data_IF_395258164712
#
_entry.id   IF_395258164712
#
_cell.length_a   1.000
_cell.length_b   1.000
_cell.length_c   1.000
_cell.angle_alpha   90.00
_cell.angle_beta   90.00
_cell.angle_gamma   90.00
#
_symmetry.space_group_name_H-M   'P 1'
#
loop_
_entity.id
_entity.type
_entity.pdbx_description
1 polymer ?
#
# COMPACT_ATOMS: atom_id res chain seq x y z
N UNK A 1 17.49 -19.65 -11.02
CA UNK A 1 17.80 -18.23 -10.27
C UNK A 1 18.93 -17.57 -10.50
N UNK A 2 19.47 -16.34 -10.20
CA UNK A 2 20.50 -15.80 -10.42
C UNK A 2 21.62 -16.25 -9.00
N UNK A 3 21.04 -16.77 -8.00
CA UNK A 3 21.56 -17.18 -6.60
C UNK A 3 21.98 -18.83 -7.28
N UNK A 4 21.34 -19.66 -8.04
CA UNK A 4 21.46 -20.62 -8.55
C UNK A 4 23.04 -20.60 -9.48
N UNK A 5 23.19 -19.64 -10.09
CA UNK A 5 24.26 -19.50 -11.34
C UNK A 5 25.29 -18.45 -10.78
N UNK A 6 24.99 -18.14 -9.25
CA UNK A 6 26.30 -17.66 -8.74
C UNK A 6 26.64 -15.89 -9.38
N UNK A 7 25.50 -15.31 -9.52
CA UNK A 7 25.25 -13.71 -9.76
C UNK A 7 24.90 -13.24 -8.69
N UNK A 8 25.73 -11.67 -8.77
CA UNK A 8 25.40 -10.92 -7.27
C UNK A 8 24.10 -10.92 -7.50
N UNK A 9 23.27 -11.13 -6.24
CA UNK A 9 21.72 -10.60 -6.56
C UNK A 9 21.73 -8.76 -5.07
N UNK A 10 20.74 -7.81 -6.26
CA UNK A 10 20.69 -7.03 -5.53
C UNK A 10 18.88 -6.98 -5.22
N UNK A 11 18.52 -6.85 -4.05
CA UNK A 11 17.40 -6.77 -3.46
C UNK A 11 16.57 -5.43 -3.46
N UNK A 12 16.07 -4.79 -3.94
CA UNK A 12 15.24 -3.95 -3.59
C UNK A 12 14.03 -3.52 -2.84
N UNK A 13 13.92 -2.64 -2.13
CA UNK A 13 12.68 -2.21 -1.15
C UNK A 13 12.61 -3.55 -0.09
N UNK A 14 14.29 -3.53 0.58
CA UNK A 14 14.28 -4.98 1.50
C UNK A 14 14.35 -4.82 2.55
N UNK A 15 13.61 -5.45 3.94
CA UNK A 15 13.52 -5.09 5.07
C UNK A 15 12.32 -5.18 5.24
N UNK A 16 11.28 -4.94 4.81
CA UNK A 16 10.03 -4.57 5.20
C UNK A 16 9.64 -6.29 5.43
N UNK A 17 8.84 -5.70 6.65
CA UNK A 17 8.48 -6.96 7.36
C UNK A 17 6.96 -6.99 8.27
N UNK A 18 5.85 -7.70 8.34
CA UNK A 18 5.17 -8.54 8.71
C UNK A 18 5.58 -9.30 10.05
N UNK A 19 6.77 -10.39 9.92
CA UNK A 19 7.07 -11.12 11.05
C UNK A 19 6.17 -12.38 10.64
N UNK A 20 4.83 -12.27 10.06
CA UNK A 20 4.11 -13.67 9.76
C UNK A 20 4.30 -13.67 8.17
N UNK A 21 4.77 -15.55 8.14
CA UNK A 21 4.95 -15.79 6.54
C UNK A 21 3.86 -16.13 5.71
N UNK A 22 2.32 -15.86 6.74
CA UNK A 22 1.08 -16.38 5.99
C UNK A 22 0.37 -14.72 5.70
N UNK A 23 1.08 -13.51 6.23
CA UNK A 23 0.72 -12.58 6.37
C UNK A 23 1.77 -11.31 6.11
N UNK A 24 1.39 -11.01 4.56
CA UNK A 24 0.81 -11.24 3.25
C UNK A 24 1.37 -12.59 3.02
N UNK A 25 0.52 -13.68 2.11
CA UNK A 25 1.12 -14.52 1.96
C UNK A 25 1.12 -14.62 0.00
N UNK A 26 2.31 -15.27 -0.41
CA UNK A 26 3.46 -15.53 -0.24
C UNK A 26 4.69 -14.53 0.03
N UNK A 27 4.16 -13.29 -0.05
CA UNK A 27 5.47 -12.57 -0.31
C UNK A 27 5.89 -12.40 1.00
N UNK A 28 5.68 -12.00 2.20
CA UNK A 28 6.43 -12.25 3.27
C UNK A 28 7.40 -13.44 3.66
N UNK A 29 7.43 -14.68 3.25
CA UNK A 29 8.42 -15.90 3.08
C UNK A 29 9.42 -15.17 2.04
N UNK A 30 8.80 -14.79 0.57
CA UNK A 30 9.68 -14.48 -0.50
C UNK A 30 10.85 -13.54 -0.03
N UNK A 31 10.29 -12.53 1.16
CA UNK A 31 11.05 -11.44 1.89
C UNK A 31 12.14 -11.80 2.33
N UNK A 32 11.78 -12.61 3.38
CA UNK A 32 12.65 -13.29 4.03
C UNK A 32 14.05 -14.10 4.09
N UNK A 33 13.48 -14.97 2.48
CA UNK A 33 14.41 -15.91 1.86
C UNK A 33 15.17 -14.59 0.92
N UNK A 34 14.80 -14.16 0.32
CA UNK A 34 15.28 -13.35 -0.85
C UNK A 34 16.68 -12.30 0.04
N UNK A 35 16.43 -11.99 1.49
CA UNK A 35 16.84 -10.85 2.09
C UNK A 35 18.17 -11.87 2.37
N UNK A 36 17.91 -13.20 2.49
CA UNK A 36 18.82 -13.59 2.92
C UNK A 36 19.96 -14.18 2.58
N UNK A 37 19.56 -14.31 1.01
CA UNK A 37 20.39 -14.22 0.16
C UNK A 37 20.97 -13.53 -1.00
N UNK A 38 20.94 -11.93 -0.92
CA UNK A 38 21.36 -11.06 -1.28
C UNK A 38 22.72 -10.36 -1.24
N UNK A 39 23.44 -10.42 -1.88
CA UNK A 39 24.56 -9.74 -1.67
C UNK A 39 24.67 -8.39 -1.24
N UNK A 40 23.47 -7.13 -1.98
CA UNK A 40 23.18 -6.06 -1.41
C UNK A 40 21.79 -5.72 -1.35
N UNK A 41 21.31 -5.26 -0.17
CA UNK A 41 20.37 -4.81 0.45
C UNK A 41 20.02 -3.48 0.46
N UNK A 42 18.95 -3.04 -0.42
CA UNK A 42 18.70 -1.60 -0.42
C UNK A 42 17.30 -1.41 0.17
N UNK A 43 17.30 -0.84 1.40
CA UNK A 43 16.17 -0.35 2.25
C UNK A 43 15.09 0.76 1.99
N UNK A 44 14.33 0.69 1.89
CA UNK A 44 13.12 2.32 1.98
C UNK A 44 13.69 3.16 3.18
N UNK A 45 13.25 2.77 4.32
CA UNK A 45 14.06 3.22 5.58
C UNK A 45 14.80 3.06 6.58
N UNK A 46 14.92 3.29 7.64
CA UNK A 46 16.12 2.82 8.77
C UNK A 46 15.19 1.95 9.64
N UNK A 47 14.17 2.06 9.78
CA UNK A 47 13.15 1.05 10.22
C UNK A 47 13.34 -0.49 9.45
N UNK A 48 13.23 -0.78 8.34
CA UNK A 48 13.34 -1.77 7.40
C UNK A 48 14.51 -2.35 7.36
N UNK A 49 15.76 -0.87 7.50
CA UNK A 49 17.36 -1.47 7.44
C UNK A 49 17.22 -2.58 9.02
N UNK A 50 16.74 -1.71 10.17
CA UNK A 50 17.37 -2.18 11.61
C UNK A 50 16.42 -4.35 11.21
N UNK A 51 15.42 -4.40 11.12
CA UNK A 51 14.44 -5.58 10.98
C UNK A 51 15.91 -6.62 9.96
N UNK A 52 16.58 -6.19 9.26
CA UNK A 52 17.72 -6.93 8.58
C UNK A 52 19.10 -6.79 9.43
N UNK A 53 19.35 -6.17 10.21
CA UNK A 53 20.44 -6.47 11.18
C UNK A 53 19.50 -7.39 12.17
N UNK A 54 18.47 -7.08 12.67
CA UNK A 54 18.16 -7.94 13.66
C UNK A 54 18.22 -9.50 12.98
N UNK A 55 18.01 -9.86 12.18
CA UNK A 55 17.86 -10.92 11.67
C UNK A 55 19.25 -11.24 11.22
N UNK A 56 20.60 -10.89 11.23
CA UNK A 56 21.64 -10.76 10.80
C UNK A 56 21.94 -11.42 9.65
N UNK A 57 21.34 -10.68 8.50
CA UNK A 57 21.65 -11.07 7.17
C UNK A 57 23.21 -10.48 6.96
N UNK A 58 23.33 -11.68 5.80
CA UNK A 58 24.93 -11.10 5.52
C UNK A 58 25.31 -9.95 4.29
N UNK A 59 24.24 -9.98 3.89
CA UNK A 59 24.05 -8.56 2.33
C UNK A 59 24.99 -7.24 3.02
N UNK A 60 25.42 -6.55 1.92
CA UNK A 60 25.46 -4.84 2.50
C UNK A 60 24.35 -4.36 2.54
N UNK A 61 23.59 -3.74 3.69
CA UNK A 61 22.73 -2.86 3.91
C UNK A 61 23.02 -1.76 3.97
N UNK A 62 21.82 -1.12 3.07
CA UNK A 62 21.79 1.04 2.73
C UNK A 62 20.47 1.23 2.39
N UNK A 63 20.33 2.37 3.44
CA UNK A 63 18.94 2.97 3.27
C UNK A 63 19.04 3.93 2.45
N UNK A 64 17.75 3.99 1.12
CA UNK A 64 18.43 4.47 0.14
C UNK A 64 16.48 5.21 0.03
N UNK A 65 15.89 5.27 0.40
CA UNK A 65 14.07 5.67 0.38
C UNK A 65 13.79 4.90 -0.72
N UNK A 66 12.63 4.78 -0.97
CA UNK A 66 11.95 3.77 -1.98
C UNK A 66 11.34 4.66 -3.56
N UNK A 67 12.06 4.14 -4.18
CA UNK A 67 12.54 4.22 -5.78
C UNK A 67 11.06 5.42 -6.20
N UNK A 68 9.74 4.67 -5.84
CA UNK A 68 8.05 5.21 -5.68
C UNK A 68 8.37 6.72 -6.39
N UNK A 69 8.56 6.99 -5.18
CA UNK A 69 8.26 8.36 -4.76
C UNK A 69 9.45 9.20 -5.29
N UNK A 70 10.30 8.60 -5.80
CA UNK A 70 11.20 9.49 -6.96
C UNK A 70 10.53 10.27 -7.98
N UNK A 71 9.78 9.64 -8.76
CA UNK A 71 8.46 9.64 -9.83
C UNK A 71 7.39 10.75 -9.12
N UNK A 72 6.64 11.05 -7.68
CA UNK A 72 6.54 11.90 -7.16
C UNK A 72 7.17 13.15 -6.82
N UNK A 73 8.19 13.03 -6.38
CA UNK A 73 8.99 14.14 -6.05
C UNK A 73 8.69 15.29 -7.06
N UNK A 74 8.73 14.71 -8.51
CA UNK A 74 9.10 15.86 -9.81
C UNK A 74 7.94 16.80 -9.72
N UNK A 75 6.81 16.32 -9.19
CA UNK A 75 5.77 16.84 -9.55
C UNK A 75 4.68 17.31 -8.14
N UNK A 76 5.47 17.34 -6.94
CA UNK A 76 4.55 17.72 -6.00
C UNK A 76 3.61 19.34 -5.00
N UNK A 77 3.57 19.82 -6.29
CA UNK A 77 3.32 21.25 -6.52
C UNK A 77 2.03 21.70 -6.13
N UNK A 78 1.19 20.84 -6.62
CA UNK A 78 -0.22 20.65 -6.77
C UNK A 78 -0.91 19.94 -5.71
N UNK A 79 -0.42 19.59 -4.85
CA UNK A 79 -0.93 18.67 -3.37
C UNK A 79 -2.01 19.55 -2.79
N UNK A 80 -2.97 18.99 -2.79
CA UNK A 80 -4.58 19.57 -2.58
C UNK A 80 -5.15 19.16 -1.58
N UNK A 81 -6.54 19.16 -0.61
CA UNK A 81 -6.87 18.60 0.09
C UNK A 81 -8.58 19.16 -1.05
N UNK A 82 -8.55 18.44 -1.71
CA UNK A 82 -10.35 18.49 -2.21
C UNK A 82 -11.20 17.50 -1.73
N UNK A 83 -12.10 17.35 -2.04
CA UNK A 83 -13.48 16.99 -1.49
C UNK A 83 -13.94 14.81 -1.48
N UNK A 84 -12.59 14.50 -2.51
CA UNK A 84 -12.56 13.36 -3.06
C UNK A 84 -12.02 12.15 -1.89
N UNK A 85 -12.75 11.22 -1.64
CA UNK A 85 -11.75 9.50 -1.21
C UNK A 85 -11.51 8.81 -2.06
N UNK A 86 -10.35 8.64 -2.48
CA UNK A 86 -10.10 7.62 -2.94
C UNK A 86 -9.91 6.00 -2.26
N UNK A 87 -10.23 5.04 -2.88
CA UNK A 87 -10.54 3.68 -2.45
C UNK A 87 -9.64 2.69 -3.35
N UNK A 88 -8.78 2.02 -2.84
CA UNK A 88 -8.20 0.67 -3.52
C UNK A 88 -8.18 -0.12 -2.49
N UNK A 89 -8.93 -1.50 -3.07
CA UNK A 89 -9.30 -2.58 -2.19
C UNK A 89 -9.20 -3.55 -3.41
N UNK A 90 -7.88 -4.62 -2.72
CA UNK A 90 -7.41 -5.82 -4.08
C UNK A 90 -6.83 -6.77 -3.15
N UNK A 91 -6.46 -6.63 -1.65
CA UNK A 91 -5.59 -7.66 -1.55
C UNK A 91 -6.47 -9.07 -1.39
N UNK A 92 -5.54 -10.15 -1.35
CA UNK A 92 -6.37 -11.36 -1.18
C UNK A 92 -6.53 -11.28 0.01
N UNK A 93 -5.94 -11.17 1.10
CA UNK A 93 -6.52 -11.40 2.23
C UNK A 93 -8.21 -10.72 2.64
N UNK A 94 -8.19 -9.46 1.78
CA UNK A 94 -9.83 -8.94 1.99
C UNK A 94 -10.85 -9.21 1.05
N UNK A 95 -10.33 -9.99 -0.05
CA UNK A 95 -10.82 -10.75 -0.72
C UNK A 95 -12.64 -11.61 -0.26
N UNK A 96 -12.23 -12.45 0.69
CA UNK A 96 -13.36 -12.84 0.98
C UNK A 96 -14.60 -11.89 2.30
N UNK A 97 -13.85 -10.98 2.86
CA UNK A 97 -14.96 -10.07 3.42
C UNK A 97 -15.18 -8.65 2.66
N UNK A 98 -14.71 -8.52 1.16
CA UNK A 98 -14.41 -7.17 0.71
C UNK A 98 -16.34 -6.59 0.17
N UNK A 99 -17.20 -7.33 0.54
CA UNK A 99 -18.00 -7.01 0.49
C UNK A 99 -18.62 -6.44 1.81
N UNK A 100 -17.97 -6.79 2.93
CA UNK A 100 -18.16 -5.81 4.38
C UNK A 100 -17.54 -4.59 4.06
N UNK A 101 -16.82 -4.73 3.75
CA UNK A 101 -16.02 -3.21 3.61
C UNK A 101 -16.64 -2.47 2.84
N UNK A 102 -17.05 -2.49 1.46
CA UNK A 102 -17.70 -1.92 0.69
C UNK A 102 -18.81 -1.79 1.40
N UNK A 103 -19.74 -2.28 2.15
CA UNK A 103 -20.78 -1.68 2.46
C UNK A 103 -20.67 -0.55 3.32
N UNK A 104 -19.81 -0.96 4.16
CA UNK A 104 -19.70 -0.28 5.25
C UNK A 104 -19.20 1.09 4.60
N UNK A 105 -18.45 1.33 3.58
CA UNK A 105 -17.97 2.22 2.93
C UNK A 105 -18.71 3.06 2.29
N UNK A 106 -19.70 2.46 1.47
CA UNK A 106 -21.05 2.84 0.83
C UNK A 106 -21.89 3.33 2.17
N UNK A 107 -22.18 3.06 3.19
CA UNK A 107 -23.00 3.19 4.43
C UNK A 107 -22.30 4.45 4.81
N UNK A 108 -20.66 5.06 4.83
CA UNK A 108 -20.30 5.96 5.28
C UNK A 108 -20.71 7.30 4.31
N UNK A 109 -20.46 6.89 3.15
CA UNK A 109 -20.47 7.81 1.85
C UNK A 109 -22.32 8.48 1.95
N UNK A 110 -22.99 7.49 2.14
CA UNK A 110 -24.02 7.91 1.72
C UNK A 110 -24.66 9.12 2.83
N UNK A 111 -23.96 8.81 4.47
CA UNK A 111 -23.61 9.97 5.21
C UNK A 111 -23.26 11.42 5.15
N UNK A 112 -21.75 11.10 3.92
CA UNK A 112 -21.31 12.31 3.76
C UNK A 112 -21.24 12.89 2.00
N UNK A 113 -22.41 13.12 2.00
CA UNK A 113 -22.77 13.18 0.29
C UNK A 113 -21.70 14.40 -0.29
N UNK A 114 -20.90 15.23 0.41
CA UNK A 114 -20.33 16.28 0.27
C UNK A 114 -18.86 15.49 -0.39
N UNK A 115 -18.38 14.47 -0.32
CA UNK A 115 -17.63 13.89 -0.80
C UNK A 115 -17.61 12.58 -1.48
N UNK A 116 -16.72 13.24 -2.72
CA UNK A 116 -16.98 12.05 -4.06
C UNK A 116 -15.93 10.93 -3.41
N UNK A 117 -16.34 9.81 -3.41
CA UNK A 117 -15.92 8.29 -3.06
C UNK A 117 -15.55 7.78 -4.35
N UNK A 118 -14.56 7.58 -4.87
CA UNK A 118 -14.02 7.04 -6.35
C UNK A 118 -13.04 5.83 -5.72
N UNK A 119 -13.92 4.66 -6.50
CA UNK A 119 -12.96 3.35 -6.62
C UNK A 119 -12.61 2.33 -7.97
N UNK A 120 -11.08 2.96 -7.94
CA UNK A 120 -10.64 2.38 -9.35
C UNK A 120 -10.58 0.60 -9.49
N UNK A 121 -11.95 0.27 -9.47
CA UNK A 121 -11.62 -1.29 -9.30
C UNK A 121 -10.69 -2.46 -10.18
N UNK A 122 -10.13 -3.39 -9.34
CA UNK A 122 -9.54 -4.33 -9.98
C UNK A 122 -10.23 -4.97 -10.89
N UNK A 123 -9.94 -5.68 -12.47
CA UNK A 123 -11.32 -6.79 -12.76
C UNK A 123 -10.76 -7.98 -12.91
N UNK A 124 -10.36 -8.09 -11.17
CA UNK A 124 -11.60 -9.46 -10.80
C UNK A 124 -12.48 -9.92 -10.97
N UNK A 125 -12.77 -10.93 -10.98
CA UNK A 125 -14.56 -11.07 -10.47
C UNK A 125 -15.17 -11.07 -9.80
N UNK A 126 -14.70 -11.11 -8.37
CA UNK A 126 -14.84 -10.97 -7.01
C UNK A 126 -14.75 -9.44 -6.63
N UNK A 127 -13.90 -9.05 -6.88
CA UNK A 127 -14.57 -7.59 -6.74
C UNK A 127 -15.58 -6.70 -7.62
N UNK A 128 -15.51 -7.10 -9.30
CA UNK A 128 -16.29 -6.76 -9.89
C UNK A 128 -17.71 -6.73 -9.40
N UNK A 129 -18.01 -8.39 -9.39
CA UNK A 129 -19.39 -8.20 -8.47
C UNK A 129 -19.60 -7.69 -7.09
N UNK A 130 -18.91 -7.34 -6.43
CA UNK A 130 -18.50 -6.72 -5.06
C UNK A 130 -18.95 -5.37 -5.05
N UNK A 131 -18.73 -4.68 -6.13
CA UNK A 131 -19.41 -3.40 -6.71
C UNK A 131 -20.73 -3.11 -7.40
N UNK A 132 -21.31 -3.97 -7.64
CA UNK A 132 -22.42 -4.36 -8.48
C UNK A 132 -23.75 -3.52 -7.56
N UNK A 133 -23.62 -3.65 -6.03
CA UNK A 133 -24.92 -2.82 -5.81
C UNK A 133 -24.59 -1.08 -4.73
N UNK A 134 -23.35 -0.95 -5.23
CA UNK A 134 -22.91 0.48 -4.56
C UNK A 134 -23.29 1.26 -5.73
N UNK A 135 -24.00 2.61 -4.90
CA UNK A 135 -24.50 3.65 -5.03
C UNK A 135 -24.01 4.71 -5.33
N UNK A 136 -23.50 5.35 -4.28
CA UNK A 136 -22.96 6.24 -3.47
C UNK A 136 -21.06 6.00 -3.75
N UNK A 137 -20.44 4.92 -4.23
CA UNK A 137 -19.09 4.78 -4.30
C UNK A 137 -18.81 5.01 -6.00
N UNK A 138 -18.58 6.02 -6.82
CA UNK A 138 -18.13 5.85 -7.75
C UNK A 138 -17.37 4.56 -8.51
N UNK A 139 -17.53 3.49 -9.38
CA UNK A 139 -16.58 2.67 -9.23
C UNK A 139 -16.39 3.16 -10.78
N UNK A 140 -15.08 3.24 -11.29
CA UNK A 140 -14.69 3.35 -12.06
C UNK A 140 -13.18 2.15 -13.00
N UNK A 141 -13.09 1.99 -13.85
CA UNK A 141 -12.03 1.52 -14.49
C UNK A 141 -10.22 0.85 -13.72
N UNK A 142 -9.59 0.57 -13.71
CA UNK A 142 -8.67 0.32 -13.46
C UNK A 142 -7.57 1.78 -13.93
N UNK A 143 -7.27 2.43 -12.97
CA UNK A 143 -6.24 4.03 -13.48
C UNK A 143 -4.64 3.19 -14.11
N UNK A 144 -4.52 3.63 -14.77
CA UNK A 144 -2.56 4.35 -14.67
C UNK A 144 -1.93 4.75 -13.55
N UNK A 145 -0.96 4.07 -12.98
CA UNK A 145 -0.43 5.03 -12.15
C UNK A 145 -0.23 6.24 -11.64
N UNK A 146 -0.35 6.75 -13.00
CA UNK A 146 -0.22 8.39 -13.33
C UNK A 146 -1.27 9.19 -12.78
N UNK A 147 -2.46 8.73 -13.15
CA UNK A 147 -3.96 9.19 -13.35
C UNK A 147 -4.39 8.97 -11.52
N UNK A 148 -3.99 7.50 -10.90
CA UNK A 148 -4.03 7.57 -9.77
C UNK A 148 -3.11 8.36 -8.79
N UNK A 149 -2.48 8.45 -8.89
CA UNK A 149 -1.56 9.66 -8.60
C UNK A 149 -1.79 11.27 -8.56
N UNK A 150 -2.25 11.55 -9.42
CA UNK A 150 -3.19 12.69 -9.73
C UNK A 150 -4.90 12.72 -8.59
N UNK A 151 -5.20 11.93 -8.83
CA UNK A 151 -6.07 11.45 -7.81
C UNK A 151 -5.67 11.94 -6.24
N UNK A 152 -4.53 11.10 -5.72
CA UNK A 152 -4.12 10.97 -4.65
C UNK A 152 -3.83 12.23 -4.38
N UNK A 153 -2.94 12.92 -5.13
CA UNK A 153 -2.84 14.47 -4.87
C UNK A 153 -3.70 15.38 -4.36
N UNK A 154 -4.73 15.16 -5.13
CA UNK A 154 -6.14 15.81 -4.51
C UNK A 154 -7.48 15.65 -3.65
N UNK A 155 -7.20 14.20 -3.34
CA UNK A 155 -8.12 13.63 -2.28
C UNK A 155 -7.53 14.36 -0.91
N UNK A 156 -9.19 13.69 -0.11
CA UNK A 156 -8.97 14.71 0.91
C UNK A 156 -8.55 13.28 1.74
N UNK A 157 -8.85 12.47 2.03
CA UNK A 157 -8.03 10.96 2.49
C UNK A 157 -8.38 9.60 1.76
N UNK A 158 -7.66 8.46 1.97
CA UNK A 158 -7.67 7.43 1.14
C UNK A 158 -7.66 6.46 1.90
N UNK A 159 -8.57 5.35 1.56
CA UNK A 159 -8.97 4.08 2.25
C UNK A 159 -8.15 3.56 1.02
N UNK A 160 -7.76 2.01 2.12
CA UNK A 160 -6.43 1.09 1.05
C UNK A 160 -6.29 0.67 1.79
N UNK A 161 -5.80 -1.02 1.05
CA UNK A 161 -5.11 -2.05 1.75
C UNK A 161 -3.79 -2.26 0.64
N UNK A 162 -3.71 -1.61 -0.29
CA UNK A 162 -2.45 -1.38 -0.53
C UNK A 162 -1.23 -0.60 0.13
N UNK A 163 0.23 -1.42 -0.10
CA UNK A 163 1.17 -0.98 0.77
C UNK A 163 1.62 0.00 -0.26
N UNK A 164 1.69 -0.02 -1.02
CA UNK A 164 2.65 1.26 -1.65
C UNK A 164 1.82 2.64 -1.64
N UNK A 165 0.29 2.59 -1.45
CA UNK A 165 -0.16 3.37 -1.81
C UNK A 165 -0.36 4.21 -0.08
N UNK A 166 0.09 3.62 0.88
CA UNK A 166 0.39 4.11 2.17
C UNK A 166 1.73 5.02 1.98
N UNK A 167 2.64 4.21 1.15
CA UNK A 167 4.25 5.45 0.91
C UNK A 167 3.13 6.73 0.56
N UNK A 168 2.80 6.54 -0.67
CA UNK A 168 2.72 7.61 -1.99
C UNK A 168 1.72 8.66 -1.09
N UNK A 169 1.16 8.31 0.21
CA UNK A 169 -0.37 8.81 0.43
C UNK A 169 1.14 9.68 1.37
N UNK A 170 1.73 9.12 2.56
CA UNK A 170 2.02 9.90 3.60
C UNK A 170 3.59 10.53 3.06
N UNK A 171 3.98 10.24 1.80
CA UNK A 171 4.61 11.49 1.61
C UNK A 171 4.04 12.67 0.48
N UNK A 172 2.92 12.66 0.01
CA UNK A 172 1.61 13.74 -0.29
C UNK A 172 1.38 14.13 0.80
N UNK A 173 1.39 13.62 2.29
CA UNK A 173 0.74 14.37 3.01
C UNK A 173 -0.69 13.95 3.69
N UNK A 174 -1.24 12.97 3.33
CA UNK A 174 -2.48 12.57 2.90
C UNK A 174 -2.96 11.67 4.18
N UNK A 175 -4.19 11.39 4.76
CA UNK A 175 -4.85 10.51 5.82
C UNK A 175 -5.05 9.34 5.19
N UNK A 176 -4.53 8.17 6.16
CA UNK A 176 -4.72 7.17 4.89
C UNK A 176 -5.41 6.10 6.27
N UNK A 177 -6.70 5.52 5.77
CA UNK A 177 -7.55 4.20 6.22
C UNK A 177 -6.75 3.00 6.01
N UNK A 178 -6.27 2.57 6.35
CA UNK A 178 -5.54 0.98 6.21
C UNK A 178 -6.48 0.03 6.28
N UNK A 179 -7.01 -0.51 5.46
CA UNK A 179 -8.05 -1.82 5.46
C UNK A 179 -7.14 -3.18 6.10
N UNK A 180 -6.47 -3.42 7.26
CA UNK A 180 -5.48 -4.25 7.30
C UNK A 180 -5.09 -4.78 8.59
N UNK A 181 -5.00 -5.77 8.92
CA UNK A 181 -4.48 -6.38 10.36
C UNK A 181 -2.84 -5.76 10.61
N UNK A 182 -2.24 -6.35 9.51
CA UNK A 182 -0.84 -5.46 9.96
C UNK A 182 -0.75 -5.00 8.61
N UNK A 183 0.38 -4.16 8.71
CA UNK A 183 1.31 -3.69 8.01
C UNK A 183 2.81 -3.36 7.94
N UNK A 184 3.64 -3.91 6.82
CA UNK A 184 5.00 -4.03 6.82
C UNK A 184 5.25 -2.68 6.53
N UNK A 185 5.07 -1.54 6.98
CA UNK A 185 4.97 -0.11 7.02
C UNK A 185 4.34 0.78 7.81
N UNK A 186 4.85 0.49 9.42
CA UNK A 186 4.83 0.93 10.46
C UNK A 186 5.23 2.50 10.71
N UNK A 187 6.06 2.90 9.98
CA UNK A 187 6.16 4.09 10.26
C UNK A 187 5.48 5.12 10.21
N UNK A 188 4.51 4.88 9.10
CA UNK A 188 3.49 6.06 8.65
C UNK A 188 2.15 6.50 10.43
N UNK A 189 2.47 5.05 11.29
CA UNK A 189 1.33 5.84 12.34
C UNK A 189 1.90 6.67 13.09
N UNK A 190 3.00 6.82 13.58
CA UNK A 190 3.51 7.52 14.54
C UNK A 190 2.68 9.25 13.75
N UNK A 191 3.14 9.13 13.16
CA UNK A 191 3.34 10.75 12.04
C UNK A 191 1.58 11.05 12.29
N UNK A 192 1.07 10.20 12.53
CA UNK A 192 -0.76 10.29 12.47
C UNK A 192 -1.29 10.26 11.00
N UNK A 193 -0.38 10.06 10.00
CA UNK A 193 -1.07 9.76 8.72
C UNK A 193 -2.20 8.79 8.48
N UNK A 194 -1.55 7.52 8.85
CA UNK A 194 -1.99 6.10 9.25
C UNK A 194 -2.82 6.02 10.20
N UNK A 195 -4.57 5.58 10.07
CA UNK A 195 -4.95 4.67 10.80
C UNK A 195 -5.39 3.44 10.22
N UNK A 196 -5.07 2.16 11.20
CA UNK A 196 -5.33 1.13 10.78
C UNK A 196 -6.72 0.87 11.55
N UNK A 197 -7.27 0.08 9.96
CA UNK A 197 -8.89 -0.16 10.50
C UNK A 197 -8.93 -2.02 10.22
N UNK A 198 -8.76 -2.83 11.25
CA UNK A 198 -8.44 -4.07 11.20
C UNK A 198 -9.33 -5.02 10.69
N UNK A 199 -11.29 -4.56 10.69
CA UNK A 199 -12.40 -5.25 10.69
C UNK A 199 -13.08 -4.30 10.30
N UNK A 200 -13.60 -4.17 8.97
CA UNK A 200 -15.14 -4.00 8.37
C UNK A 200 -16.13 -3.12 9.28
#
# INVERSE_FOLDING_TARGET
>A
SAFNLNKKLIYLESGLRTNNVKDPFPEEGYRQMVSRIADINFCPTSYSASNLYSEQTKGKIHVVGNTVLDNIKKDRSDTSYGNTCLITLHRNENLNILDLWLNEIERFASNHPEIEFIFPAHPNPIILKACENLKKIKVVKPLQHRNLIDILKKCKFVITDSGGIQEEGCFLNKKIIVCRKTTERPEGIPTGHIVMCEDP
#
